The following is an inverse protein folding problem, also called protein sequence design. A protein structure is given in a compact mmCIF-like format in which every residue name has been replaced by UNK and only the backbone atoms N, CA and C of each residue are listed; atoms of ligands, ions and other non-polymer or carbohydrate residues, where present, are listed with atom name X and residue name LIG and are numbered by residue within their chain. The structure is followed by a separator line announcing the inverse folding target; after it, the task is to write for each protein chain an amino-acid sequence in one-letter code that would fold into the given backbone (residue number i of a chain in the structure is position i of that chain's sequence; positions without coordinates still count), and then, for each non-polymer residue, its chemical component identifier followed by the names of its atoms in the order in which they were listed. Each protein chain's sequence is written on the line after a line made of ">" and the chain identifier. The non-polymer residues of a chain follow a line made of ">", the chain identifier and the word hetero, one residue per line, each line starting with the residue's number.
data_IF_253772127905
#
_entry.id   IF_253772127905
#
_cell.length_a   1.000
_cell.length_b   1.000
_cell.length_c   1.000
_cell.angle_alpha   90.00
_cell.angle_beta   90.00
_cell.angle_gamma   90.00
#
_symmetry.space_group_name_H-M   'P 1'
#
loop_
_entity.id
_entity.type
_entity.pdbx_description
1 polymer ?
#
# COMPACT_ATOMS: atom_id res chain seq x y z
N UNK A 1 30.49 13.36 41.06
CA UNK A 1 30.28 13.70 39.79
C UNK A 1 31.21 12.39 39.38
N UNK A 2 30.48 11.29 39.12
CA UNK A 2 31.10 9.66 37.98
C UNK A 2 30.70 9.86 36.83
N UNK A 3 31.72 10.49 35.82
CA UNK A 3 31.92 10.08 34.55
C UNK A 3 32.21 8.87 34.39
N UNK A 4 30.72 7.81 33.85
CA UNK A 4 30.40 6.66 33.23
C UNK A 4 30.97 6.28 32.03
N UNK A 5 31.84 5.60 31.69
CA UNK A 5 32.67 5.42 30.82
C UNK A 5 31.84 5.04 29.67
N UNK A 6 31.27 5.74 28.34
CA UNK A 6 30.96 5.22 27.50
C UNK A 6 31.48 4.19 26.14
N UNK A 7 32.60 3.70 26.89
CA UNK A 7 33.59 2.88 25.71
C UNK A 7 33.12 1.73 26.64
N UNK A 8 32.10 0.85 27.45
CA UNK A 8 32.18 -0.42 27.68
C UNK A 8 31.22 -0.47 26.81
N UNK A 9 29.65 0.00 26.32
CA UNK A 9 29.19 -0.31 25.09
C UNK A 9 29.10 -0.85 23.98
N UNK A 10 30.62 -0.09 23.49
CA UNK A 10 31.00 -0.71 21.95
C UNK A 10 31.51 -1.83 21.48
N UNK A 11 31.89 -2.67 22.75
CA UNK A 11 32.66 -3.78 22.74
C UNK A 11 31.39 -5.46 22.64
N UNK A 12 30.36 -5.06 22.87
CA UNK A 12 29.17 -5.61 22.87
C UNK A 12 28.08 -6.38 21.81
N UNK A 13 28.81 -5.18 20.77
CA UNK A 13 28.33 -5.11 19.50
C UNK A 13 29.08 -5.61 18.53
N UNK A 14 30.52 -6.10 18.79
CA UNK A 14 31.30 -7.05 17.89
C UNK A 14 31.37 -8.36 17.59
N UNK A 15 30.67 -9.72 18.40
CA UNK A 15 30.90 -10.41 18.77
C UNK A 15 29.63 -11.29 18.06
N UNK A 16 29.01 -10.77 17.18
CA UNK A 16 27.69 -11.50 17.22
C UNK A 16 27.37 -11.61 15.08
N UNK A 17 28.77 -11.55 14.60
CA UNK A 17 28.66 -11.87 13.25
C UNK A 17 29.64 -12.95 13.20
N UNK A 18 28.93 -14.08 12.99
CA UNK A 18 29.47 -15.12 12.13
C UNK A 18 28.62 -16.59 12.37
N UNK A 19 27.74 -16.25 12.80
CA UNK A 19 26.76 -18.13 13.19
C UNK A 19 26.66 -18.57 10.79
N UNK A 20 27.45 -18.40 10.52
CA UNK A 20 26.73 -19.08 9.05
C UNK A 20 25.93 -20.13 9.30
N UNK A 21 24.62 -19.86 9.08
CA UNK A 21 23.54 -21.39 9.07
C UNK A 21 23.93 -21.71 7.49
N UNK A 22 25.36 -22.66 7.22
CA UNK A 22 24.99 -23.58 5.92
C UNK A 22 23.96 -24.98 6.24
N UNK A 23 22.67 -24.34 6.24
CA UNK A 23 21.86 -25.43 5.88
C UNK A 23 20.60 -24.98 5.04
N UNK A 24 20.71 -24.02 3.97
CA UNK A 24 19.48 -23.80 3.16
C UNK A 24 19.80 -24.06 1.96
N UNK A 25 20.46 -25.00 1.68
CA UNK A 25 20.41 -26.11 0.37
C UNK A 25 19.71 -26.76 -0.42
N UNK A 26 18.48 -26.94 0.32
CA UNK A 26 17.37 -27.07 -0.67
C UNK A 26 15.49 -27.22 -0.75
N UNK A 27 15.51 -25.22 -0.24
CA UNK A 27 13.96 -24.88 -0.03
C UNK A 27 13.89 -24.25 -1.22
N UNK A 28 13.26 -25.03 -2.46
CA UNK A 28 12.88 -24.55 -3.68
C UNK A 28 11.55 -23.99 -3.69
N UNK A 29 10.72 -23.40 -2.86
CA UNK A 29 9.41 -22.85 -3.21
C UNK A 29 10.01 -21.56 -2.77
N UNK A 30 10.22 -20.75 -4.24
CA UNK A 30 9.43 -19.53 -4.56
C UNK A 30 8.27 -18.83 -4.75
N UNK A 31 8.15 -17.81 -3.67
CA UNK A 31 6.79 -16.95 -3.72
C UNK A 31 6.08 -16.70 -4.66
N UNK A 32 7.52 -15.92 -6.03
CA UNK A 32 6.95 -15.37 -6.81
C UNK A 32 6.40 -16.45 -8.30
N UNK A 33 7.13 -17.76 -8.03
CA UNK A 33 6.52 -18.86 -9.09
C UNK A 33 4.98 -18.79 -8.97
N UNK A 34 4.33 -18.15 -7.43
CA UNK A 34 3.22 -17.45 -7.53
C UNK A 34 2.14 -16.96 -8.10
N UNK A 35 3.15 -15.16 -8.11
CA UNK A 35 2.47 -14.25 -8.88
C UNK A 35 2.04 -15.28 -10.38
N UNK A 36 3.46 -15.17 -10.91
CA UNK A 36 3.55 -15.25 -12.10
C UNK A 36 2.20 -16.91 -12.58
N UNK A 37 1.97 -17.51 -11.93
CA UNK A 37 0.92 -18.82 -12.72
C UNK A 37 -0.45 -18.49 -12.38
N UNK A 38 -0.73 -17.58 -11.83
CA UNK A 38 -2.25 -17.38 -10.95
C UNK A 38 -2.98 -16.65 -12.97
N UNK A 39 -2.59 -16.94 -13.99
CA UNK A 39 -3.26 -16.40 -15.05
C UNK A 39 -2.67 -17.25 -16.41
N UNK A 40 -3.05 -18.47 -17.20
CA UNK A 40 -3.38 -19.08 -17.74
C UNK A 40 -3.10 -20.55 -18.30
N UNK A 41 -4.01 -21.38 -18.25
CA UNK A 41 -3.85 -22.71 -18.90
C UNK A 41 -3.50 -22.69 -20.11
N UNK A 42 -2.43 -22.75 -20.63
CA UNK A 42 -2.06 -23.50 -21.18
C UNK A 42 -1.05 -25.27 -20.55
N UNK A 43 -1.80 -25.89 -20.63
CA UNK A 43 -0.88 -27.24 -20.64
C UNK A 43 0.09 -27.81 -21.94
N UNK A 44 0.91 -27.22 -21.58
CA UNK A 44 2.15 -28.33 -22.26
C UNK A 44 3.74 -27.22 -21.96
N UNK A 45 4.40 -27.74 -21.00
CA UNK A 45 5.63 -28.13 -20.53
C UNK A 45 6.20 -27.74 -18.86
N UNK A 46 6.51 -28.57 -18.63
CA UNK A 46 7.23 -29.02 -17.08
C UNK A 46 7.08 -28.26 -15.99
N UNK A 47 5.89 -28.02 -15.84
CA UNK A 47 4.86 -27.25 -14.43
C UNK A 47 6.01 -28.05 -13.24
N UNK A 48 7.23 -27.65 -13.05
CA UNK A 48 7.66 -27.52 -11.63
C UNK A 48 7.14 -26.97 -10.53
N UNK A 49 6.23 -27.59 -9.22
CA UNK A 49 6.48 -26.73 -8.24
C UNK A 49 5.03 -25.65 -8.01
N UNK A 50 3.88 -25.87 -8.61
CA UNK A 50 2.50 -25.33 -7.35
C UNK A 50 3.00 -25.47 -6.30
N UNK A 51 3.15 -24.24 -5.34
CA UNK A 51 3.02 -24.33 -4.17
C UNK A 51 1.85 -25.48 -3.87
N UNK A 52 2.45 -27.17 -3.52
CA UNK A 52 1.55 -27.90 -2.55
C UNK A 52 1.34 -27.50 -1.39
N UNK A 53 0.25 -28.25 -1.21
CA UNK A 53 -0.92 -27.46 -0.15
C UNK A 53 -0.54 -28.50 1.12
N UNK A 54 0.49 -29.03 1.35
CA UNK A 54 1.56 -29.67 2.12
C UNK A 54 2.11 -29.14 3.47
N UNK A 55 1.85 -29.33 4.39
CA UNK A 55 2.71 -28.42 5.74
C UNK A 55 4.30 -29.27 5.66
N UNK A 56 4.88 -30.55 4.70
CA UNK A 56 5.87 -30.91 4.94
C UNK A 56 6.10 -30.28 3.76
N UNK A 57 6.22 -29.73 2.89
CA UNK A 57 6.93 -29.02 2.05
C UNK A 57 7.55 -27.19 2.31
N UNK A 58 6.82 -26.98 3.20
CA UNK A 58 7.33 -25.93 3.82
C UNK A 58 8.76 -25.58 4.70
N UNK A 59 9.44 -24.92 4.71
CA UNK A 59 10.65 -24.49 5.27
C UNK A 59 10.65 -24.79 6.80
N UNK A 60 11.51 -25.97 7.24
CA UNK A 60 11.62 -26.52 8.44
C UNK A 60 11.07 -25.30 9.68
N UNK A 61 10.35 -25.53 10.78
CA UNK A 61 10.43 -24.63 11.67
C UNK A 61 9.10 -23.11 11.41
N UNK A 62 8.72 -23.07 10.16
CA UNK A 62 7.77 -22.52 9.63
C UNK A 62 6.29 -22.51 10.15
N UNK A 63 5.41 -21.65 10.56
CA UNK A 63 4.34 -21.30 10.60
C UNK A 63 3.38 -21.67 9.23
N UNK A 64 2.65 -22.24 8.91
CA UNK A 64 1.60 -22.68 8.33
C UNK A 64 0.16 -22.91 8.52
N UNK A 65 -1.05 -21.74 7.57
CA UNK A 65 -2.19 -21.99 8.23
C UNK A 65 -2.87 -22.23 6.83
N UNK A 66 -3.23 -23.48 6.86
CA UNK A 66 -3.85 -24.47 5.66
C UNK A 66 -5.49 -24.19 5.94
N UNK A 67 -6.05 -23.69 7.33
CA UNK A 67 -7.50 -23.50 6.99
C UNK A 67 -8.18 -22.24 7.74
N UNK A 68 -9.05 -22.26 7.44
CA UNK A 68 -9.87 -20.31 8.14
C UNK A 68 -9.52 -20.82 9.94
N UNK A 69 -9.35 -19.50 10.25
CA UNK A 69 -8.64 -19.24 11.38
C UNK A 69 -9.28 -17.95 12.21
N UNK A 70 -9.94 -18.17 13.49
CA UNK A 70 -10.68 -16.90 14.23
C UNK A 70 -9.60 -16.64 15.29
N UNK A 71 -9.29 -15.54 14.93
CA UNK A 71 -8.22 -14.61 16.36
C UNK A 71 -8.83 -14.22 17.33
N UNK A 72 -8.49 -14.34 18.36
CA UNK A 72 -9.35 -13.81 19.74
C UNK A 72 -8.29 -12.98 20.42
N UNK A 73 -7.10 -12.73 20.00
CA UNK A 73 -5.69 -12.30 20.74
C UNK A 73 -4.95 -12.10 19.67
N UNK A 74 -3.73 -11.26 19.43
CA UNK A 74 -3.27 -10.77 18.62
C UNK A 74 -1.83 -12.26 18.70
N UNK A 75 -1.11 -12.25 17.44
CA UNK A 75 -0.51 -12.98 17.01
C UNK A 75 0.56 -13.04 16.63
N UNK A 76 1.68 -13.09 17.12
CA UNK A 76 3.65 -12.99 16.64
C UNK A 76 3.73 -14.01 15.74
N UNK A 77 4.65 -13.37 14.83
CA UNK A 77 5.65 -14.20 13.94
C UNK A 77 7.09 -13.70 14.28
N UNK A 78 7.34 -14.65 15.24
CA UNK A 78 8.95 -13.85 15.75
C UNK A 78 10.08 -14.09 14.84
N UNK A 79 10.83 -13.02 14.70
CA UNK A 79 12.21 -13.75 14.02
C UNK A 79 12.71 -14.50 13.65
N UNK A 80 13.76 -14.50 12.54
CA UNK A 80 14.06 -15.78 11.82
C UNK A 80 12.72 -16.80 11.81
N UNK A 81 11.28 -16.74 11.91
CA UNK A 81 10.52 -17.34 11.69
C UNK A 81 9.54 -17.31 10.34
N UNK A 82 8.81 -18.23 9.49
CA UNK A 82 8.08 -17.60 8.28
C UNK A 82 6.74 -18.18 8.25
N UNK A 83 5.84 -16.99 8.53
CA UNK A 83 4.16 -17.58 8.40
C UNK A 83 4.02 -17.38 7.04
N UNK A 84 3.54 -18.84 6.29
CA UNK A 84 2.46 -19.51 5.47
C UNK A 84 1.36 -19.42 5.36
N UNK A 85 0.59 -18.62 4.77
CA UNK A 85 -0.69 -18.82 4.37
C UNK A 85 -1.70 -19.29 3.22
N UNK A 86 -2.06 -19.84 3.11
CA UNK A 86 -2.40 -20.64 1.72
C UNK A 86 -3.85 -20.10 1.38
N UNK A 87 -3.74 -20.52 -0.36
CA UNK A 87 -4.78 -19.80 -0.86
C UNK A 87 -6.27 -20.31 -0.17
N UNK A 88 -6.94 -19.27 -0.31
CA UNK A 88 -8.56 -19.51 0.15
C UNK A 88 -8.53 -19.40 1.73
N UNK A 89 -7.99 -19.16 2.58
CA UNK A 89 -7.53 -18.98 3.83
C UNK A 89 -8.53 -17.75 4.40
N UNK A 90 -9.58 -17.92 5.24
CA UNK A 90 -9.68 -16.57 5.80
C UNK A 90 -9.50 -16.26 7.56
N UNK A 91 -8.96 -15.24 7.54
CA UNK A 91 -8.16 -14.78 8.86
C UNK A 91 -9.63 -14.24 9.90
N UNK A 92 -10.47 -14.45 10.61
CA UNK A 92 -11.36 -13.63 10.93
C UNK A 92 -10.61 -13.00 12.13
N UNK A 93 -10.86 -11.89 12.48
CA UNK A 93 -10.53 -11.23 13.72
C UNK A 93 -11.47 -10.94 14.54
N UNK A 94 -11.56 -11.38 15.99
CA UNK A 94 -12.79 -10.84 16.83
C UNK A 94 -12.88 -9.52 17.15
N UNK A 95 -13.63 -8.63 16.67
CA UNK A 95 -13.91 -7.47 17.03
C UNK A 95 -13.94 -7.12 19.19
N UNK A 96 -15.00 -7.64 19.24
CA UNK A 96 -15.30 -7.29 21.26
C UNK A 96 -13.99 -8.25 21.81
N UNK A 97 -12.88 -7.66 21.91
CA UNK A 97 -12.10 -8.05 22.32
C UNK A 97 -11.14 -6.77 23.31
N UNK A 98 -10.80 -6.88 24.75
CA UNK A 98 -10.43 -5.95 25.20
C UNK A 98 -9.16 -5.08 24.69
N UNK A 99 -8.47 -6.11 24.39
CA UNK A 99 -7.03 -5.56 23.24
C UNK A 99 -7.66 -5.98 21.56
N UNK A 100 -7.51 -4.95 20.89
CA UNK A 100 -7.68 -5.50 19.25
C UNK A 100 -6.72 -6.07 19.00
N UNK A 101 -7.60 -6.98 18.37
CA UNK A 101 -6.11 -8.32 17.30
C UNK A 101 -5.28 -7.38 16.83
N UNK A 102 -4.00 -8.02 16.69
CA UNK A 102 -2.53 -7.71 15.52
C UNK A 102 -2.30 -8.91 14.83
N UNK A 103 -1.46 -8.89 13.72
CA UNK A 103 -0.39 -9.29 13.43
C UNK A 103 0.61 -9.27 13.61
N UNK A 104 1.32 -9.29 14.26
CA UNK A 104 2.85 -8.58 14.26
C UNK A 104 3.86 -9.68 13.81
N UNK A 105 4.83 -9.51 12.58
CA UNK A 105 5.38 -9.84 11.74
C UNK A 105 6.73 -9.06 11.83
N UNK A 106 7.37 -9.69 13.05
CA UNK A 106 9.03 -10.10 13.52
C UNK A 106 9.50 -10.66 12.71
N UNK A 107 9.33 -11.50 11.91
CA UNK A 107 9.75 -12.89 11.01
C UNK A 107 9.90 -12.12 9.52
N UNK A 108 8.87 -13.31 9.06
CA UNK A 108 8.38 -13.36 7.40
C UNK A 108 6.86 -13.72 7.42
N UNK A 109 6.57 -12.84 6.21
CA UNK A 109 4.86 -13.45 5.74
C UNK A 109 4.82 -13.44 4.33
N UNK A 110 4.04 -14.32 4.08
CA UNK A 110 3.72 -15.00 2.66
C UNK A 110 2.09 -15.51 2.60
N UNK A 111 1.42 -14.32 2.34
CA UNK A 111 0.00 -14.84 1.95
C UNK A 111 -0.33 -14.82 0.31
N UNK A 112 -0.32 -16.02 0.03
CA UNK A 112 0.21 -17.10 -1.68
C UNK A 112 -1.50 -17.13 -1.97
N UNK A 113 -2.36 -16.09 -1.87
CA UNK A 113 -3.89 -16.61 -2.23
C UNK A 113 -3.50 -16.31 -4.18
N UNK A 114 -4.71 -16.84 -4.64
CA UNK A 114 -4.82 -16.28 -6.31
C UNK A 114 -6.52 -15.82 -5.96
N UNK A 115 -6.67 -15.64 -7.50
CA UNK A 115 -7.47 -15.11 -8.06
C UNK A 115 -8.99 -15.62 -7.55
N UNK A 116 -9.19 -16.67 -7.56
CA UNK A 116 -10.11 -18.06 -7.50
C UNK A 116 -10.20 -17.96 -5.88
N UNK A 117 -9.16 -17.66 -5.46
CA UNK A 117 -9.02 -18.24 -3.63
C UNK A 117 -8.42 -17.22 -2.83
N UNK A 118 -8.37 -15.89 -3.04
CA UNK A 118 -7.58 -14.97 -1.53
C UNK A 118 -7.92 -15.60 -0.99
N UNK A 119 -6.63 -14.83 0.06
CA UNK A 119 -6.55 -15.04 1.56
C UNK A 119 -7.26 -13.80 1.96
N UNK A 120 -8.14 -13.87 3.07
CA UNK A 120 -8.80 -13.60 3.52
C UNK A 120 -8.42 -12.74 5.07
N UNK A 121 -8.38 -11.81 5.35
CA UNK A 121 -8.48 -11.27 6.82
C UNK A 121 -9.32 -10.19 7.11
N UNK A 122 -10.40 -10.49 7.75
CA UNK A 122 -11.70 -9.69 7.98
C UNK A 122 -12.02 -9.90 9.58
N UNK A 123 -12.75 -9.10 10.05
CA UNK A 123 -13.27 -9.12 11.19
C UNK A 123 -14.98 -9.94 11.37
N UNK A 124 -15.55 -10.34 12.23
CA UNK A 124 -16.84 -11.01 12.73
C UNK A 124 -17.72 -9.88 12.67
N UNK A 125 -17.80 -9.04 12.81
CA UNK A 125 -18.95 -7.66 12.69
C UNK A 125 -19.10 -7.41 11.21
N UNK A 126 -17.27 -7.20 10.83
CA UNK A 126 -17.34 -6.44 9.47
C UNK A 126 -17.49 -4.70 9.81
N UNK A 127 -17.02 -4.33 10.68
CA UNK A 127 -17.24 -2.93 10.93
C UNK A 127 -15.29 -1.90 10.54
N UNK A 128 -15.12 -0.72 9.86
CA UNK A 128 -14.20 -0.52 10.51
C UNK A 128 -13.53 -0.08 11.67
N UNK A 129 -12.16 -0.26 11.87
CA UNK A 129 -11.64 -0.51 13.37
C UNK A 129 -12.16 -1.45 14.26
N UNK A 130 -12.72 -2.56 13.46
CA UNK A 130 -12.81 -4.07 14.81
C UNK A 130 -11.58 -4.34 14.98
N UNK A 131 -10.48 -4.42 13.83
CA UNK A 131 -9.02 -5.25 14.59
C UNK A 131 -7.98 -4.20 14.49
N UNK A 132 -6.68 -4.63 14.66
CA UNK A 132 -5.79 -3.46 14.57
C UNK A 132 -5.01 -3.54 12.55
N UNK A 133 -4.00 -4.44 12.28
CA UNK A 133 -3.50 -5.05 11.26
C UNK A 133 -2.22 -5.72 11.21
N UNK A 134 -2.01 -5.48 10.23
CA UNK A 134 -0.34 -6.58 9.82
C UNK A 134 0.66 -5.64 10.15
N UNK A 135 1.18 -6.00 11.32
CA UNK A 135 2.58 -4.80 11.62
C UNK A 135 3.53 -5.52 11.71
N UNK A 136 4.61 -5.24 10.26
CA UNK A 136 5.92 -5.44 10.35
C UNK A 136 6.85 -5.13 10.33
N UNK A 137 7.74 -5.79 11.72
CA UNK A 137 8.61 -5.08 12.58
C UNK A 137 9.73 -4.74 11.94
N UNK A 138 10.92 -4.15 12.64
CA UNK A 138 12.13 -3.97 11.99
C UNK A 138 13.09 -4.66 11.49
N UNK A 139 13.30 -6.66 11.95
CA UNK A 139 13.54 -7.42 11.77
C UNK A 139 12.69 -8.11 10.35
N UNK A 140 11.64 -7.89 10.02
CA UNK A 140 10.88 -8.48 9.06
C UNK A 140 11.68 -8.10 7.71
N UNK A 141 12.58 -9.31 7.04
CA UNK A 141 12.92 -9.38 5.95
C UNK A 141 12.41 -9.71 4.75
N UNK A 142 11.29 -10.12 4.66
CA UNK A 142 10.16 -10.72 3.42
C UNK A 142 9.33 -10.75 3.73
N UNK A 143 8.29 -9.50 3.30
CA UNK A 143 6.58 -9.69 3.00
C UNK A 143 6.14 -10.08 1.48
N UNK A 144 5.12 -11.29 1.16
CA UNK A 144 4.73 -11.41 0.01
C UNK A 144 3.14 -11.56 0.30
N UNK A 145 2.15 -10.21 -0.05
CA UNK A 145 1.26 -10.49 -0.60
C UNK A 145 0.60 -10.48 -1.56
N UNK A 146 0.15 -11.46 -2.08
CA UNK A 146 -0.67 -12.09 -3.51
C UNK A 146 -1.74 -12.55 -3.48
N UNK A 147 -2.80 -11.70 -4.48
CA UNK A 147 -4.24 -11.84 -4.05
C UNK A 147 -4.56 -11.84 -2.55
N UNK A 148 -5.12 -10.99 -1.88
CA UNK A 148 -5.24 -10.76 -0.17
C UNK A 148 -6.54 -9.50 -0.39
N UNK A 149 -7.37 -10.23 0.45
CA UNK A 149 -8.29 -8.97 0.73
C UNK A 149 -7.98 -8.58 2.41
N UNK A 150 -7.74 -7.48 3.11
CA UNK A 150 -7.90 -7.23 3.77
C UNK A 150 -8.63 -5.52 4.27
N UNK A 151 -9.77 -6.18 5.56
CA UNK A 151 -10.61 -5.59 5.21
C UNK A 151 -11.18 -5.25 6.95
N UNK A 152 -11.71 -3.56 7.09
CA UNK A 152 -11.86 -3.90 8.66
C UNK A 152 -11.24 -3.40 10.04
N UNK A 153 -9.76 -3.33 9.60
CA UNK A 153 -8.72 -3.07 10.30
C UNK A 153 -8.73 -1.77 10.51
N UNK A 154 -7.41 -1.13 11.48
CA UNK A 154 -7.60 0.14 11.39
C UNK A 154 -7.74 1.11 13.19
N UNK A 155 -7.85 -0.24 14.20
CA UNK A 155 -8.50 0.07 15.56
C UNK A 155 -7.26 0.64 16.35
N UNK A 156 -7.34 1.67 16.96
CA UNK A 156 -6.57 2.21 17.95
C UNK A 156 -6.01 0.99 18.91
N UNK A 157 -4.23 1.34 19.13
CA UNK A 157 -3.59 0.16 19.68
C UNK A 157 -4.05 0.33 21.34
N UNK A 158 -3.80 -0.06 22.02
CA UNK A 158 -3.43 -0.05 23.93
C UNK A 158 -2.61 -0.42 24.38
N UNK A 159 -1.58 -0.05 25.38
CA UNK A 159 -0.35 -0.08 25.96
C UNK A 159 0.18 -1.72 26.19
N UNK A 160 -1.31 -2.35 25.82
CA UNK A 160 -0.63 -4.09 25.89
C UNK A 160 -0.83 -4.41 24.19
N UNK A 161 -1.33 -3.79 23.53
CA UNK A 161 -0.80 -4.26 22.18
C UNK A 161 0.54 -4.40 21.30
N UNK A 162 0.24 -5.60 20.71
CA UNK A 162 1.96 -6.01 20.61
C UNK A 162 2.81 -4.94 19.65
N UNK A 163 2.07 -4.26 18.80
CA UNK A 163 2.32 -2.98 18.25
C UNK A 163 3.06 -2.02 19.11
N UNK A 164 2.25 -1.48 20.37
CA UNK A 164 2.61 -0.70 20.85
C UNK A 164 4.09 -1.23 22.64
N UNK A 165 4.16 -2.46 22.32
CA UNK A 165 5.12 -3.11 23.28
C UNK A 165 6.37 -3.13 22.37
N UNK A 166 5.79 -3.87 21.10
CA UNK A 166 7.24 -3.58 20.03
C UNK A 166 7.97 -2.31 19.41
N UNK A 167 7.46 -0.95 20.44
CA UNK A 167 7.24 0.41 19.60
C UNK A 167 7.86 0.43 18.34
N UNK A 168 6.42 -0.37 17.18
CA UNK A 168 6.27 -0.26 15.78
C UNK A 168 5.98 0.95 15.33
N UNK A 169 4.35 1.23 15.06
CA UNK A 169 3.48 2.04 14.42
C UNK A 169 3.52 3.12 15.37
N UNK A 170 4.21 4.89 15.30
CA UNK A 170 3.93 5.47 16.27
C UNK A 170 4.68 4.98 17.64
N UNK A 171 5.96 4.91 18.01
CA UNK A 171 6.19 4.33 19.31
C UNK A 171 5.79 5.30 20.33
N UNK A 172 5.53 4.38 21.13
CA UNK A 172 4.99 5.11 22.50
C UNK A 172 3.47 6.22 22.21
N UNK A 173 2.52 6.02 21.39
CA UNK A 173 1.86 6.06 21.18
C UNK A 173 0.36 5.68 20.65
N UNK A 174 -1.13 6.13 21.62
CA UNK A 174 -2.15 5.19 21.48
C UNK A 174 -3.19 5.98 20.76
N UNK A 175 -3.02 6.94 20.52
CA UNK A 175 -3.60 7.91 19.61
C UNK A 175 -3.86 7.76 17.93
N UNK A 176 -4.73 7.26 17.30
CA UNK A 176 -5.40 6.76 16.79
C UNK A 176 -5.10 5.54 16.23
N UNK A 177 -5.67 4.82 14.88
CA UNK A 177 -5.81 3.85 15.03
C UNK A 177 -4.31 2.85 14.11
N UNK A 178 -3.75 2.15 13.84
CA UNK A 178 -3.09 1.44 13.22
C UNK A 178 -3.20 1.20 11.89
N UNK A 179 -2.39 1.11 10.68
CA UNK A 179 -2.60 1.27 9.61
C UNK A 179 -3.22 -0.59 8.94
N UNK A 180 -4.20 -1.05 8.81
CA UNK A 180 -4.32 -2.24 7.90
C UNK A 180 -3.26 -2.85 7.43
N UNK A 181 -2.09 -1.95 7.05
CA UNK A 181 -0.68 -2.76 7.05
C UNK A 181 0.08 -2.08 6.82
N UNK A 182 1.51 -2.31 7.96
CA UNK A 182 2.45 -1.33 8.01
C UNK A 182 3.39 -1.95 7.85
N UNK A 183 5.05 -1.54 7.55
CA UNK A 183 5.65 -1.94 7.39
C UNK A 183 7.28 -1.16 7.59
N UNK A 184 8.53 -1.55 8.39
CA UNK A 184 8.86 -0.66 8.45
C UNK A 184 10.65 -0.78 8.80
N UNK A 185 10.96 -2.07 8.24
CA UNK A 185 11.89 -2.89 8.16
C UNK A 185 13.24 -1.75 7.09
N UNK A 186 14.11 -1.43 7.31
CA UNK A 186 14.77 -0.31 5.64
C UNK A 186 15.25 -1.20 5.07
N UNK A 187 15.99 -2.36 5.19
CA UNK A 187 16.90 -3.19 4.61
C UNK A 187 15.54 -4.36 4.12
N UNK A 188 14.29 -4.90 4.47
CA UNK A 188 13.59 -5.50 4.34
C UNK A 188 12.86 -5.12 3.13
N UNK A 189 12.40 -6.58 2.08
CA UNK A 189 11.86 -6.22 1.24
C UNK A 189 10.15 -6.61 1.27
N UNK A 190 9.59 -6.19 0.05
CA UNK A 190 7.94 -6.54 0.19
C UNK A 190 7.55 -6.62 -0.71
N UNK A 191 6.24 -6.93 -1.48
CA UNK A 191 5.62 -7.15 -2.69
C UNK A 191 3.54 -7.35 -2.62
N UNK A 192 3.32 -6.55 -2.83
CA UNK A 192 2.11 -6.58 -2.56
C UNK A 192 1.35 -6.46 -4.19
N UNK A 193 0.39 -7.62 -4.35
CA UNK A 193 0.13 -7.63 -5.90
C UNK A 193 -1.16 -8.33 -5.77
N UNK A 194 -1.91 -7.59 -6.92
CA UNK A 194 -3.27 -8.19 -7.72
C UNK A 194 -4.50 -8.25 -5.73
N UNK A 195 -4.18 -7.31 -4.50
CA UNK A 195 -5.12 -7.39 -3.56
C UNK A 195 -5.93 -6.24 -3.61
N UNK A 196 -7.31 -6.40 -2.70
CA UNK A 196 -7.84 -5.27 -2.36
C UNK A 196 -7.67 -4.99 -1.07
N UNK A 197 -7.79 -3.69 -0.38
CA UNK A 197 -7.80 -3.21 1.04
C UNK A 197 -8.72 -2.68 0.85
N UNK A 198 -9.76 -2.32 1.66
CA UNK A 198 -10.95 -1.70 1.83
C UNK A 198 -11.28 -1.41 3.18
N UNK A 199 -12.34 -0.30 3.53
CA UNK A 199 -12.92 -0.47 4.30
C UNK A 199 -12.44 -0.17 5.53
N UNK A 200 -11.26 0.01 5.32
CA UNK A 200 -10.41 0.33 7.21
C UNK A 200 -10.71 1.67 7.72
N UNK A 201 -10.14 1.47 8.90
CA UNK A 201 -10.67 2.91 9.10
C UNK A 201 -9.52 4.08 9.71
N UNK A 202 -8.39 3.63 9.41
CA UNK A 202 -7.17 4.39 8.74
C UNK A 202 -6.37 4.02 7.71
N UNK A 203 -5.31 4.80 7.56
CA UNK A 203 -4.63 4.44 6.42
C UNK A 203 -4.55 3.02 5.74
N UNK A 204 -5.15 2.62 4.31
CA UNK A 204 -4.54 1.38 4.32
C UNK A 204 -3.14 0.46 3.84
N UNK A 205 -2.55 1.44 4.25
CA UNK A 205 -1.18 1.30 4.18
C UNK A 205 -0.29 2.13 4.75
N UNK A 206 1.07 1.70 5.38
CA UNK A 206 2.03 3.01 5.80
C UNK A 206 3.66 2.25 6.10
N UNK A 207 4.21 2.94 5.31
CA UNK A 207 5.40 2.52 5.25
C UNK A 207 6.54 3.67 5.47
N UNK A 208 7.51 2.98 6.58
CA UNK A 208 8.93 3.93 7.33
C UNK A 208 9.80 3.36 6.92
N UNK A 209 10.17 2.48 6.23
CA UNK A 209 11.46 1.39 5.48
C UNK A 209 10.37 0.49 4.46
N UNK A 210 11.66 -0.09 4.08
CA UNK A 210 11.87 -1.08 2.65
C UNK A 210 11.77 -1.25 1.09
N UNK A 211 11.95 -2.07 0.90
CA UNK A 211 11.99 -1.74 -0.56
C UNK A 211 10.97 -2.90 -1.26
N UNK A 212 9.43 -1.82 -1.75
CA UNK A 212 9.11 -2.09 -1.97
C UNK A 212 8.29 -2.21 -3.63
N UNK A 213 7.43 -2.67 -4.28
CA UNK A 213 7.18 -3.09 -5.44
C UNK A 213 5.20 -3.40 -4.96
N UNK A 214 4.64 -2.41 -5.41
CA UNK A 214 3.19 -2.43 -5.11
C UNK A 214 1.98 -2.44 -6.42
N UNK A 215 1.84 -3.35 -6.71
CA UNK A 215 0.78 -3.75 -7.90
C UNK A 215 -0.10 -3.63 -8.15
N UNK A 216 -0.99 -3.74 -9.30
CA UNK A 216 -2.76 -4.34 -9.41
C UNK A 216 -3.34 -4.16 -8.26
N UNK A 217 -3.08 -3.74 -7.27
CA UNK A 217 -4.09 -3.43 -6.37
C UNK A 217 -5.19 -2.73 -6.18
N UNK A 218 -6.22 -2.97 -5.87
CA UNK A 218 -7.33 -2.34 -5.39
C UNK A 218 -7.35 -1.44 -3.79
N UNK A 219 -7.39 0.02 -3.80
CA UNK A 219 -7.32 0.32 -2.43
C UNK A 219 -8.17 1.22 -2.82
N UNK A 220 -9.86 1.02 -1.57
CA UNK A 220 -10.81 1.24 -1.58
C UNK A 220 -11.32 1.74 -0.01
N UNK A 221 -12.15 2.96 0.30
CA UNK A 221 -12.59 3.54 0.70
C UNK A 221 -12.39 3.43 2.33
N UNK A 222 -10.91 4.02 2.12
CA UNK A 222 -9.78 4.07 3.43
C UNK A 222 -10.23 4.97 4.54
N UNK A 223 -10.25 5.03 5.58
CA UNK A 223 -10.49 6.37 6.42
C UNK A 223 -11.29 6.72 7.13
N UNK A 224 -11.47 7.32 8.00
CA UNK A 224 -12.66 8.14 8.90
C UNK A 224 -12.52 9.51 8.30
N UNK A 225 -13.47 10.45 8.75
CA UNK A 225 -13.82 11.85 8.57
C UNK A 225 -12.90 12.69 9.21
N UNK A 226 -12.30 12.28 10.68
CA UNK A 226 -11.46 13.14 11.56
C UNK A 226 -10.06 12.82 11.43
N UNK A 227 -9.87 11.70 11.18
CA UNK A 227 -8.18 11.45 10.95
C UNK A 227 -7.46 10.06 10.15
N UNK A 228 -6.60 9.98 9.38
CA UNK A 228 -5.75 8.92 9.04
C UNK A 228 -7.06 8.90 7.55
N UNK A 229 -6.60 7.99 6.64
CA UNK A 229 -6.92 7.85 5.75
C UNK A 229 -6.55 7.78 4.00
N UNK A 230 -5.30 7.78 4.41
CA UNK A 230 -3.91 7.76 2.94
C UNK A 230 -4.28 6.24 2.37
N UNK A 231 -4.34 6.02 0.81
CA UNK A 231 -4.44 4.84 0.55
C UNK A 231 -2.93 4.39 1.25
N UNK A 232 -2.09 5.14 0.20
CA UNK A 232 -0.48 4.57 0.27
C UNK A 232 -0.04 5.72 0.64
N UNK A 233 0.69 5.51 1.83
CA UNK A 233 1.61 6.47 3.18
C UNK A 233 2.91 6.07 3.29
N UNK A 234 3.91 7.12 2.57
CA UNK A 234 5.20 6.67 3.03
C UNK A 234 5.94 7.83 3.39
N UNK A 235 6.88 6.99 3.97
CA UNK A 235 7.92 7.86 5.31
C UNK A 235 9.48 7.56 4.38
N UNK A 236 10.42 8.58 5.21
CA UNK A 236 11.52 8.20 5.16
C UNK A 236 11.83 6.74 5.18
N UNK A 237 13.09 5.90 4.46
CA UNK A 237 13.98 4.86 4.59
C UNK A 237 12.79 4.32 3.46
N UNK A 238 12.16 4.15 2.98
CA UNK A 238 11.37 3.52 1.54
C UNK A 238 11.72 3.81 -0.16
N UNK A 239 12.28 2.53 -0.61
CA UNK A 239 12.62 2.60 -2.39
C UNK A 239 11.32 1.72 -2.81
N UNK A 240 10.49 2.47 -3.67
CA UNK A 240 9.05 1.53 -4.06
C UNK A 240 8.82 1.89 -5.43
N UNK A 241 8.26 0.67 -6.42
CA UNK A 241 7.89 0.74 -7.13
C UNK A 241 6.16 0.73 -7.24
N UNK A 242 5.49 1.78 -7.62
CA UNK A 242 3.84 1.44 -7.61
C UNK A 242 2.99 2.16 -8.78
N UNK A 243 2.39 0.85 -9.54
CA UNK A 243 2.07 0.45 -10.60
C UNK A 243 0.43 -0.36 -10.68
N UNK A 244 -0.30 0.59 -11.72
CA UNK A 244 -1.55 -0.19 -11.93
C UNK A 244 -2.27 -0.40 -11.05
N UNK A 245 -2.11 0.62 -9.72
CA UNK A 245 -3.31 0.14 -9.07
C UNK A 245 -4.33 1.02 -9.32
N UNK A 246 -5.42 0.56 -8.36
CA UNK A 246 -6.74 1.38 -8.63
C UNK A 246 -7.12 2.03 -7.30
N UNK A 247 -7.18 3.41 -7.03
CA UNK A 247 -7.53 3.31 -5.92
C UNK A 247 -8.61 4.68 -5.91
N UNK A 248 -9.87 4.10 -4.98
CA UNK A 248 -11.58 4.88 -4.93
C UNK A 248 -11.09 5.18 -3.46
N UNK A 249 -11.64 6.52 -3.02
CA UNK A 249 -12.10 7.11 -2.26
C UNK A 249 -11.37 7.09 -1.17
N UNK A 250 -10.37 7.44 -1.14
CA UNK A 250 -8.97 7.56 -0.25
C UNK A 250 -10.19 8.93 0.46
N UNK A 251 -10.58 8.58 2.01
CA UNK A 251 -10.32 10.15 2.96
C UNK A 251 -9.56 11.32 2.56
N UNK A 252 -8.22 10.76 2.97
CA UNK A 252 -7.26 11.96 2.76
C UNK A 252 -6.50 11.92 1.52
N UNK A 253 -5.52 10.79 1.31
CA UNK A 253 -5.01 11.12 0.26
C UNK A 253 -4.95 10.13 -0.54
N UNK A 254 -4.72 9.92 -2.01
CA UNK A 254 -4.41 8.89 -2.66
C UNK A 254 -3.19 8.27 -2.43
N UNK A 255 -2.10 9.08 -2.35
CA UNK A 255 -0.56 9.10 -2.26
C UNK A 255 -0.45 10.30 -1.49
N UNK A 256 0.54 9.82 -0.15
CA UNK A 256 1.06 10.74 0.49
C UNK A 256 3.12 10.42 0.90
N UNK A 257 3.64 11.32 0.41
CA UNK A 257 4.80 11.18 0.67
C UNK A 257 5.48 12.07 1.22
N UNK A 258 6.89 11.17 1.78
CA UNK A 258 7.41 12.38 2.85
C UNK A 258 8.62 11.87 3.50
N UNK A 259 10.14 12.70 3.49
CA UNK A 259 10.82 12.31 3.79
C UNK A 259 10.87 12.43 5.34
N UNK A 260 9.78 12.68 5.93
CA UNK A 260 9.74 12.58 7.92
C UNK A 260 10.08 11.34 7.90
N UNK A 261 11.40 11.39 9.47
CA UNK A 261 11.96 10.45 9.96
C UNK A 261 13.25 10.02 9.34
N UNK A 262 13.64 10.70 8.67
CA UNK A 262 14.95 10.65 7.93
C UNK A 262 16.35 10.65 9.19
N UNK A 263 17.22 9.91 8.56
CA UNK A 263 18.39 10.62 9.47
C UNK A 263 19.70 10.00 9.14
N UNK A 264 21.14 9.19 9.82
CA UNK A 264 21.82 9.21 8.82
C UNK A 264 21.95 8.00 9.02
N UNK A 265 21.02 6.91 9.26
CA UNK A 265 20.72 5.38 9.23
C UNK A 265 19.53 5.14 8.37
N UNK A 266 18.37 5.73 8.49
CA UNK A 266 17.26 5.55 7.62
C UNK A 266 17.60 7.27 6.29
N UNK A 267 17.53 6.43 5.33
CA UNK A 267 17.71 7.21 4.20
C UNK A 267 16.39 8.51 3.42
N UNK A 268 16.35 9.35 2.47
CA UNK A 268 15.12 9.75 2.05
C UNK A 268 14.41 8.52 1.47
N UNK A 269 13.39 8.71 1.14
CA UNK A 269 12.62 8.11 -0.06
C UNK A 269 12.56 8.54 -1.25
N UNK A 270 12.95 6.89 -2.06
CA UNK A 270 12.58 7.21 -3.17
C UNK A 270 11.39 6.23 -3.99
N UNK A 271 10.21 6.86 -4.73
CA UNK A 271 9.34 6.23 -5.27
C UNK A 271 8.77 7.03 -6.67
N UNK A 272 8.57 5.32 -7.06
CA UNK A 272 8.09 5.91 -8.89
C UNK A 272 6.52 4.71 -8.83
N UNK A 273 5.96 5.94 -9.00
CA UNK A 273 4.44 6.17 -8.96
C UNK A 273 4.00 6.29 -10.38
N UNK A 274 3.78 5.36 -11.10
CA UNK A 274 3.00 5.38 -12.10
C UNK A 274 1.56 4.20 -13.04
N UNK A 275 1.17 4.75 -13.97
CA UNK A 275 0.15 4.24 -14.39
C UNK A 275 -1.21 3.55 -13.35
N UNK A 276 -0.78 4.52 -12.25
CA UNK A 276 -2.58 4.42 -11.40
C UNK A 276 -3.54 5.12 -11.76
N UNK A 277 -4.59 5.03 -11.50
CA UNK A 277 -5.84 5.03 -11.10
C UNK A 277 -6.99 5.80 -10.25
N UNK A 278 -6.60 7.07 -10.05
CA UNK A 278 -7.02 7.59 -8.98
C UNK A 278 -8.55 8.13 -8.75
N UNK A 279 -9.50 7.91 -8.12
CA UNK A 279 -10.60 8.13 -8.25
C UNK A 279 -11.43 8.62 -7.12
N UNK A 280 -11.78 9.59 -7.35
CA UNK A 280 -12.97 10.47 -5.91
C UNK A 280 -12.02 10.38 -4.66
N UNK A 281 -11.07 10.45 -4.79
CA UNK A 281 -10.22 10.65 -2.90
C UNK A 281 -10.21 12.28 -2.62
N UNK A 282 -10.19 12.17 -1.23
CA UNK A 282 -10.03 13.64 -0.78
C UNK A 282 -10.99 14.10 -0.13
N UNK A 283 -12.43 14.19 -0.84
CA UNK A 283 -13.35 14.59 -0.41
C UNK A 283 -14.31 14.58 0.87
N UNK A 284 -13.73 13.27 1.47
CA UNK A 284 -14.14 12.95 2.93
C UNK A 284 -13.83 14.14 4.12
N UNK A 285 -12.44 14.91 3.47
CA UNK A 285 -11.82 15.45 4.54
C UNK A 285 -12.40 17.31 4.36
N UNK A 286 -12.37 17.55 5.56
CA UNK A 286 -12.83 18.82 5.34
C UNK A 286 -12.23 19.74 4.78
N UNK A 287 -12.53 20.97 3.96
CA UNK A 287 -11.69 22.27 3.59
C UNK A 287 -10.37 22.45 4.23
N UNK A 288 -10.67 22.65 5.44
CA UNK A 288 -9.04 22.81 6.50
C UNK A 288 -8.46 21.74 6.62
N UNK A 289 -8.87 20.84 6.13
CA UNK A 289 -7.84 19.53 6.37
C UNK A 289 -7.23 18.58 5.19
N UNK A 290 -6.11 18.22 4.94
CA UNK A 290 -5.38 17.65 3.98
C UNK A 290 -6.03 16.93 3.61
N UNK A 291 -6.60 16.80 2.44
CA UNK A 291 -7.09 15.94 1.58
C UNK A 291 -7.39 15.71 -0.11
N UNK A 292 -7.25 14.92 -0.78
CA UNK A 292 -6.72 15.55 -2.33
C UNK A 292 -6.31 14.08 -3.09
N UNK A 293 -5.59 13.99 -4.28
CA UNK A 293 -4.99 12.87 -4.63
C UNK A 293 -3.54 12.40 -4.14
N UNK A 294 -2.53 13.51 -4.02
CA UNK A 294 -1.35 12.91 -3.84
C UNK A 294 -1.00 14.59 -3.31
N UNK A 295 0.02 13.84 -1.95
CA UNK A 295 0.97 14.89 -1.01
C UNK A 295 2.28 14.78 -1.20
N UNK A 296 2.77 15.61 -1.56
CA UNK A 296 4.31 15.35 -1.25
C UNK A 296 5.24 16.49 -0.67
N UNK A 297 5.43 16.21 0.88
CA UNK A 297 6.02 17.27 1.28
C UNK A 297 7.68 16.42 1.73
N UNK A 298 8.46 17.46 3.09
CA UNK A 298 9.32 17.27 3.22
C UNK A 298 10.84 16.86 2.26
N UNK A 299 10.71 17.81 1.18
CA UNK A 299 11.86 17.57 0.16
C UNK A 299 12.11 16.22 -0.24
N UNK A 300 10.82 15.61 -0.68
CA UNK A 300 10.65 14.17 -1.27
C UNK A 300 10.53 14.43 -2.56
N UNK A 301 10.95 13.34 -3.25
CA UNK A 301 11.19 14.07 -4.72
C UNK A 301 10.93 12.28 -6.10
N UNK A 302 9.87 12.44 -6.13
CA UNK A 302 8.92 10.94 -6.29
C UNK A 302 9.00 11.13 -7.85
N UNK A 303 9.05 10.37 -8.71
CA UNK A 303 8.49 10.03 -10.23
C UNK A 303 7.05 9.85 -10.00
N UNK A 304 6.01 10.89 -10.66
CA UNK A 304 4.62 10.53 -10.52
C UNK A 304 4.46 10.70 -11.96
N UNK A 305 4.17 9.79 -12.73
CA UNK A 305 3.81 10.42 -14.16
C UNK A 305 2.79 9.51 -14.46
N UNK A 306 2.14 9.00 -15.91
CA UNK A 306 0.97 8.43 -16.35
C UNK A 306 0.37 8.12 -15.39
N UNK A 307 -0.41 8.71 -14.56
CA UNK A 307 -1.25 8.31 -13.57
C UNK A 307 -2.36 9.10 -13.83
N UNK A 308 -3.57 8.82 -13.64
CA UNK A 308 -5.01 9.26 -14.29
C UNK A 308 -5.42 9.57 -12.62
N UNK A 309 -5.97 11.01 -12.60
CA UNK A 309 -6.72 11.82 -11.53
C UNK A 309 -7.76 11.65 -12.37
N UNK A 310 -9.08 10.73 -11.66
CA UNK A 310 -10.44 11.14 -12.11
C UNK A 310 -11.10 11.61 -10.69
N UNK A 311 -11.96 12.52 -10.41
CA UNK A 311 -13.06 13.25 -9.85
C UNK A 311 -12.35 14.06 -8.28
N UNK A 312 -11.20 13.94 -8.44
CA UNK A 312 -10.37 14.01 -6.94
C UNK A 312 -10.39 15.08 -6.17
N UNK A 313 -10.55 15.81 -5.41
CA UNK A 313 -10.50 17.15 -4.95
C UNK A 313 -8.98 17.57 -5.05
N UNK A 314 -8.06 17.55 -4.64
CA UNK A 314 -6.80 18.23 -5.79
C UNK A 314 -6.56 17.26 -6.82
N UNK A 315 -5.05 17.76 -7.87
CA UNK A 315 -4.51 17.38 -8.39
C UNK A 315 -2.95 16.77 -7.35
N UNK A 316 -2.05 17.35 -7.84
CA UNK A 316 -0.43 17.15 -6.83
C UNK A 316 -0.73 18.38 -5.50
N UNK A 317 -0.50 18.63 -4.80
CA UNK A 317 -0.28 19.47 -3.84
C UNK A 317 0.60 19.12 -2.64
N UNK A 318 1.39 20.09 -2.12
CA UNK A 318 2.36 19.93 -1.24
C UNK A 318 2.24 21.06 -0.42
N UNK A 319 2.63 21.30 0.96
CA UNK A 319 2.94 22.30 1.92
C UNK A 319 3.15 23.54 1.50
N UNK A 320 3.34 24.72 2.09
CA UNK A 320 4.25 26.11 1.70
C UNK A 320 5.20 25.71 2.03
N UNK A 321 5.74 25.23 2.79
CA UNK A 321 6.30 25.46 3.26
C UNK A 321 7.42 23.79 3.90
N UNK A 322 8.32 23.55 3.50
CA UNK A 322 8.49 21.41 3.36
C UNK A 322 8.51 21.15 2.44
N UNK A 323 7.44 21.54 1.24
CA UNK A 323 6.96 21.17 -0.40
C UNK A 323 8.13 19.95 -0.92
N UNK A 324 7.91 19.55 -2.15
CA UNK A 324 8.35 18.42 -2.62
C UNK A 324 9.70 19.32 -3.25
N UNK A 325 10.45 18.16 -3.33
CA UNK A 325 12.02 18.83 -4.44
C UNK A 325 11.53 19.04 -5.46
N UNK A 326 11.11 20.05 -6.00
CA UNK A 326 10.64 20.00 -7.23
C UNK A 326 11.62 19.99 -8.51
N UNK A 327 12.75 20.54 -7.72
CA UNK A 327 14.05 20.36 -8.77
C UNK A 327 14.76 18.69 -9.42
N UNK A 328 14.39 18.09 -8.50
CA UNK A 328 14.81 16.74 -8.75
C UNK A 328 13.44 15.31 -8.83
N UNK A 329 12.35 15.81 -8.99
CA UNK A 329 11.22 15.03 -8.94
C UNK A 329 10.62 15.31 -10.48
N UNK A 330 10.01 14.46 -10.60
CA UNK A 330 9.26 13.86 -12.39
C UNK A 330 8.07 14.04 -11.88
N UNK A 331 7.25 14.88 -12.23
CA UNK A 331 5.33 15.07 -11.54
C UNK A 331 4.75 15.21 -12.61
N UNK A 332 5.06 14.90 -14.00
CA UNK A 332 4.43 15.02 -15.29
C UNK A 332 4.89 14.32 -16.37
N UNK A 333 4.10 13.71 -17.59
CA UNK A 333 2.88 13.77 -17.37
C UNK A 333 2.43 12.97 -16.98
N UNK A 334 1.03 13.45 -16.57
CA UNK A 334 -0.49 12.76 -15.67
C UNK A 334 -2.15 13.22 -16.13
N UNK A 335 -2.89 12.36 -16.19
CA UNK A 335 -4.37 13.22 -17.08
C UNK A 335 -4.90 13.11 -15.89
N UNK A 336 -5.67 14.20 -15.81
CA UNK A 336 -6.54 14.78 -14.73
C UNK A 336 -7.86 15.12 -15.78
N UNK A 337 -8.86 14.55 -14.79
CA UNK A 337 -10.59 14.58 -15.65
C UNK A 337 -11.63 14.82 -14.44
N UNK A 338 -11.87 16.42 -15.00
CA UNK A 338 -13.23 16.64 -13.60
C UNK A 338 -14.65 16.65 -14.29
N UNK A 339 -15.63 15.94 -13.51
CA UNK A 339 -16.86 15.71 -14.19
C UNK A 339 -17.69 16.77 -13.92
N UNK A 340 -17.17 17.82 -13.04
CA UNK A 340 -18.31 19.17 -12.65
C UNK A 340 -17.25 20.41 -12.31
N UNK A 341 -17.79 21.65 -12.63
CA UNK A 341 -17.33 22.77 -12.56
C UNK A 341 -16.13 22.78 -11.22
N UNK A 342 -17.36 22.24 -10.09
CA UNK A 342 -16.43 22.81 -8.64
C UNK A 342 -14.83 21.37 -8.77
N UNK A 343 -14.97 20.27 -9.73
CA UNK A 343 -14.39 19.30 -9.81
C UNK A 343 -12.98 20.07 -10.30
N UNK A 344 -12.94 20.56 -11.43
CA UNK A 344 -12.06 21.15 -12.07
C UNK A 344 -11.64 22.29 -11.55
N UNK A 345 -11.89 23.05 -10.80
CA UNK A 345 -11.68 24.23 -9.68
C UNK A 345 -10.74 23.59 -8.86
N UNK A 346 -11.30 22.81 -8.09
CA UNK A 346 -10.91 22.01 -7.10
C UNK A 346 -9.55 21.71 -7.43
N UNK A 347 -9.65 20.63 -8.39
CA UNK A 347 -8.23 20.06 -8.76
C UNK A 347 -7.37 20.90 -9.35
N UNK A 348 -7.29 22.44 -10.09
CA UNK A 348 -6.66 23.56 -10.33
C UNK A 348 -6.44 24.53 -9.52
N UNK A 349 -6.44 24.43 -8.05
CA UNK A 349 -6.51 25.61 -7.61
C UNK A 349 -5.45 26.61 -7.54
N UNK A 350 -4.46 26.19 -7.55
CA UNK A 350 -3.21 26.76 -7.94
C UNK A 350 -2.72 26.92 -6.96
N UNK A 351 -1.31 27.70 -6.78
CA UNK A 351 -0.23 27.82 -5.24
C UNK A 351 0.38 26.14 -5.18
N UNK A 352 -0.06 25.71 -4.02
CA UNK A 352 0.54 24.47 -3.16
C UNK A 352 -0.41 23.54 -3.41
N UNK A 353 -1.73 24.08 -3.71
CA UNK A 353 -2.93 22.68 -3.83
C UNK A 353 -3.20 23.05 -5.41
N UNK A 354 -3.52 21.54 -5.93
CA UNK A 354 -3.80 21.48 -7.06
C UNK A 354 -2.99 22.25 -8.04
N UNK A 355 -1.83 21.31 -8.18
CA UNK A 355 -0.99 21.80 -9.21
C UNK A 355 -0.29 21.09 -10.59
N UNK A 356 -0.52 21.66 -11.50
CA UNK A 356 -0.55 21.59 -12.72
C UNK A 356 0.51 21.90 -13.69
N UNK A 357 0.96 20.84 -14.49
CA UNK A 357 2.43 21.26 -15.60
C UNK A 357 1.51 21.61 -17.28
N UNK A 358 2.62 21.99 -17.72
CA UNK A 358 2.06 22.38 -19.31
C UNK A 358 2.01 20.92 -20.21
N UNK A 359 2.88 19.75 -19.75
CA UNK A 359 2.66 18.88 -20.49
C UNK A 359 1.71 17.77 -19.75
N UNK A 360 0.83 18.52 -18.65
CA UNK A 360 -0.30 17.25 -18.57
C UNK A 360 -1.73 17.27 -18.91
N UNK A 361 -1.93 16.20 -19.49
CA UNK A 361 -3.47 16.29 -20.62
C UNK A 361 -4.36 16.32 -18.92
N UNK A 362 -5.86 17.51 -19.38
CA UNK A 362 -6.14 18.23 -18.75
C UNK A 362 -7.24 19.28 -19.24
N UNK A 363 -8.34 19.51 -18.81
CA UNK A 363 -9.51 20.25 -19.48
C UNK A 363 -9.55 21.49 -18.20
N UNK A 364 -10.02 22.48 -18.39
CA UNK A 364 -10.73 23.62 -17.66
C UNK A 364 -12.45 23.42 -17.76
N UNK A 365 -12.70 22.56 -18.57
CA UNK A 365 -13.84 22.26 -18.78
C UNK A 365 -14.77 21.17 -18.13
N UNK A 366 -15.54 20.88 -17.41
CA UNK A 366 -16.26 20.21 -16.83
C UNK A 366 -16.46 19.43 -17.98
N UNK A 367 -16.25 17.40 -17.54
CA UNK A 367 -16.82 16.95 -18.38
C UNK A 367 -15.81 15.96 -19.54
N UNK A 368 -15.41 17.37 -19.86
CA UNK A 368 -13.97 17.25 -21.32
C UNK A 368 -12.93 16.19 -20.53
N UNK A 369 -12.54 15.42 -22.11
CA UNK A 369 -11.85 14.80 -21.89
C UNK A 369 -11.78 13.36 -21.09
N UNK A 370 -13.25 12.78 -20.66
CA UNK A 370 -13.77 11.85 -20.21
C UNK A 370 -12.87 10.69 -20.86
N UNK A 371 -12.02 9.88 -19.63
CA UNK A 371 -11.26 8.56 -19.98
C UNK A 371 -12.12 7.51 -20.57
N UNK A 372 -13.01 7.51 -20.35
CA UNK A 372 -14.31 6.18 -20.81
C UNK A 372 -13.66 5.25 -20.46
N UNK A 373 -13.81 5.28 -19.18
CA UNK A 373 -13.96 3.53 -18.39
C UNK A 373 -15.05 2.85 -19.01
N UNK A 374 -14.42 1.66 -19.03
CA UNK A 374 -15.02 0.23 -19.79
C UNK A 374 -16.74 -0.23 -18.76
N UNK A 375 -16.66 -0.06 -17.60
CA UNK A 375 -17.64 -0.05 -17.03
C UNK A 375 -17.35 0.44 -15.05
N UNK A 376 -17.78 1.69 -14.99
CA UNK A 376 -18.04 2.75 -13.87
C UNK A 376 -19.13 3.60 -13.54
N UNK A 377 -19.74 3.20 -12.82
CA UNK A 377 -20.70 3.87 -12.16
C UNK A 377 -20.20 5.13 -11.30
N UNK A 378 -20.06 6.55 -11.60
CA UNK A 378 -19.73 7.85 -10.73
C UNK A 378 -20.98 7.81 -9.99
N UNK A 379 -21.27 7.90 -8.57
CA UNK A 379 -22.08 8.66 -7.78
C UNK A 379 -22.41 10.01 -8.03
N UNK A 380 -23.45 10.48 -8.18
CA UNK A 380 -24.12 11.67 -7.98
C UNK A 380 -23.71 12.31 -7.06
N UNK A 381 -23.49 12.00 -5.86
CA UNK A 381 -22.95 12.99 -5.17
C UNK A 381 -21.52 12.65 -4.87
N UNK A 382 -20.29 12.26 -5.65
CA UNK A 382 -19.39 12.48 -5.52
C UNK A 382 -18.95 14.37 -5.72
N UNK A 383 -17.61 14.63 -5.55
CA UNK A 383 -17.21 16.41 -5.65
C UNK A 383 -18.57 17.11 -4.83
N UNK A 384 -19.33 16.60 -3.87
CA UNK A 384 -20.08 17.35 -3.30
C UNK A 384 -18.94 18.19 -2.37
N UNK A 385 -20.01 19.17 -2.12
CA UNK A 385 -19.04 20.40 -1.80
C UNK A 385 -18.58 20.42 -0.58
N UNK A 386 -17.42 20.28 -0.77
CA UNK A 386 -15.99 19.93 0.03
C UNK A 386 -15.80 21.38 1.00
N UNK A 387 -16.60 22.39 1.13
CA UNK A 387 -16.50 23.34 1.82
C UNK A 387 -17.51 23.43 2.67
N UNK A 388 -18.30 22.44 3.06
CA UNK A 388 -19.27 22.23 4.15
C UNK A 388 -18.31 20.90 5.23
N UNK A 389 -18.28 21.03 5.88
CA UNK A 389 -17.47 19.79 6.97
C UNK A 389 -18.18 18.98 7.36
N UNK A 390 -19.72 18.58 6.52
CA UNK A 390 -20.37 17.66 6.93
C UNK A 390 -19.87 16.57 5.71
N UNK A 391 -19.25 15.87 5.93
CA UNK A 391 -18.62 15.08 5.08
C UNK A 391 -19.69 13.50 4.95
N UNK A 392 -20.74 13.40 5.54
CA UNK A 392 -21.89 12.51 5.20
C UNK A 392 -22.38 13.10 4.28
N UNK A 393 -22.80 13.69 3.68
CA UNK A 393 -23.71 14.79 2.41
C UNK A 393 -22.84 14.13 1.31
N UNK A 394 -21.89 13.93 1.49
CA UNK A 394 -20.96 13.49 -0.09
C UNK A 394 -20.84 11.77 -0.11
N UNK A 395 -21.16 11.52 0.87
CA UNK A 395 -20.92 9.25 0.29
C UNK A 395 -21.00 9.38 -1.01
N UNK A 396 -19.55 8.59 -1.38
CA UNK A 396 -19.94 8.00 -2.56
C UNK A 396 -20.20 6.69 -2.73
N UNK A 397 -20.25 6.29 -3.69
CA UNK A 397 -20.79 4.57 -3.44
C UNK A 397 -19.67 3.95 -3.28
N UNK A 398 -20.22 3.25 -2.13
CA UNK A 398 -19.18 1.79 -1.97
C UNK A 398 -18.90 1.09 -3.35
N UNK A 399 -17.31 0.66 -3.18
CA UNK A 399 -16.74 0.02 -4.10
C UNK A 399 -17.45 -0.73 -4.51
N UNK A 400 -17.20 -0.84 -5.81
CA UNK A 400 -17.95 -2.17 -6.56
C UNK A 400 -17.16 -3.10 -7.44
N UNK A 401 -16.85 -4.35 -6.65
CA UNK A 401 -15.63 -4.80 -7.59
C UNK A 401 -16.17 -5.72 -9.15
N UNK A 402 -17.36 -4.93 -9.79
CA UNK A 402 -17.39 -5.54 -11.04
C UNK A 402 -17.68 -4.32 -11.53
N UNK A 403 -16.74 -2.93 -11.22
CA UNK A 403 -16.33 -2.06 -12.03
C UNK A 403 -14.68 -2.07 -12.82
N UNK A 404 -15.19 -2.09 -13.85
CA UNK A 404 -14.03 -1.88 -14.65
C UNK A 404 -13.17 -0.51 -15.15
N UNK A 405 -11.85 0.12 -15.01
CA UNK A 405 -10.84 0.49 -14.93
C UNK A 405 -10.21 0.94 -15.97
N UNK A 406 -10.35 0.18 -17.19
CA UNK A 406 -9.75 -0.05 -18.53
C UNK A 406 -10.50 1.02 -19.21
N UNK A 407 -9.98 1.21 -20.33
CA UNK A 407 -10.61 2.52 -21.40
C UNK A 407 -11.13 1.88 -22.48
N UNK A 408 -11.92 2.24 -22.95
CA UNK A 408 -12.54 1.80 -23.92
C UNK A 408 -12.34 2.21 -24.96
N UNK A 409 -12.25 1.89 -26.56
CA UNK A 409 -12.19 2.07 -27.80
C UNK A 409 -12.03 3.75 -27.52
N UNK A 410 -10.48 4.21 -28.53
CA UNK A 410 -11.77 6.24 -28.64
C UNK A 410 -11.25 6.55 -27.27
N UNK A 411 -10.99 6.10 -26.46
CA UNK A 411 -10.50 7.04 -25.16
C UNK A 411 -9.21 7.79 -25.21
N UNK A 412 -9.77 9.21 -24.98
CA UNK A 412 -8.41 10.40 -24.96
C UNK A 412 -7.24 9.50 -24.25
N UNK A 413 -7.34 8.96 -22.87
CA UNK A 413 -6.58 8.36 -22.09
C UNK A 413 -5.75 7.09 -22.64
N UNK A 414 -5.91 6.98 -23.63
CA UNK A 414 -4.96 6.02 -24.58
C UNK A 414 -4.12 6.67 -25.08
N UNK A 415 -3.73 7.88 -24.89
CA UNK A 415 -2.32 8.36 -25.84
C UNK A 415 -1.98 9.29 -24.60
N UNK A 416 -0.39 9.56 -24.97
CA UNK A 416 -0.22 11.28 -24.11
C UNK A 416 1.10 10.68 -22.90
N UNK A 417 1.10 9.06 -22.58
CA UNK A 417 1.79 8.67 -21.79
C UNK A 417 3.45 8.54 -22.34
N UNK A 418 3.84 8.74 -20.99
CA UNK A 418 5.36 8.84 -21.63
C UNK A 418 6.47 7.43 -21.10
N UNK A 419 7.05 7.00 -21.45
CA UNK A 419 8.07 5.78 -21.28
C UNK A 419 9.56 5.83 -20.82
N UNK A 420 9.84 7.00 -21.09
CA UNK A 420 11.17 7.55 -20.51
C UNK A 420 11.58 7.83 -19.26
N UNK A 421 11.32 7.01 -18.44
CA UNK A 421 11.16 7.28 -17.03
C UNK A 421 11.76 6.71 -16.38
N UNK A 422 12.79 6.42 -15.16
CA UNK A 422 13.54 5.14 -14.23
C UNK A 422 12.55 4.90 -13.43
N UNK A 423 12.47 3.34 -13.68
CA UNK A 423 11.68 2.23 -12.62
C UNK A 423 12.86 2.18 -11.39
N UNK A 424 12.38 2.11 -9.91
CA UNK A 424 13.17 1.44 -9.31
C UNK A 424 14.03 -0.10 -9.37
N UNK A 425 12.99 -0.67 -9.99
CA UNK A 425 12.84 -2.55 -9.74
C UNK A 425 12.52 -3.00 -10.65
N UNK A 426 13.44 -2.42 -12.30
CA UNK A 426 12.44 -3.08 -13.78
C UNK A 426 12.81 -4.39 -13.62
N UNK A 427 13.41 -4.98 -13.00
CA UNK A 427 14.01 -6.43 -12.99
C UNK A 427 13.40 -7.44 -11.52
N UNK A 428 12.63 -6.80 -10.99
CA UNK A 428 11.61 -7.26 -9.48
C UNK A 428 12.77 -7.20 -8.66
N UNK A 429 12.10 -7.40 -7.35
CA UNK A 429 13.03 -7.78 -6.29
C UNK A 429 13.69 -8.63 -6.26
N UNK A 430 14.77 -8.78 -5.68
CA UNK A 430 15.67 -9.87 -5.21
C UNK A 430 15.28 -10.31 -4.18
N UNK A 431 14.78 -11.81 -3.55
CA UNK A 431 14.54 -12.29 -2.45
C UNK A 431 15.33 -13.34 -2.42
N UNK A 432 15.13 -13.65 -1.63
CA UNK A 432 16.63 -14.51 -0.35
C UNK A 432 16.63 -15.72 -0.90
N UNK A 433 17.53 -16.34 -1.63
CA UNK A 433 17.44 -17.67 -2.47
C UNK A 433 16.69 -17.78 -3.89
N UNK A 434 16.00 -16.98 -4.46
CA UNK A 434 14.87 -16.46 -5.45
C UNK A 434 15.19 -15.85 -6.83
N UNK A 435 15.39 -16.26 -7.72
CA UNK A 435 15.93 -15.44 -8.89
C UNK A 435 14.77 -14.47 -8.91
N UNK A 436 15.17 -13.12 -9.45
CA UNK A 436 14.51 -11.64 -9.84
C UNK A 436 13.60 -12.12 -10.50
N UNK A 437 12.31 -11.41 -9.76
CA UNK A 437 10.60 -11.24 -10.91
C UNK A 437 10.68 -10.50 -11.29
N UNK A 438 10.55 -10.35 -12.14
CA UNK A 438 9.96 -9.10 -13.16
C UNK A 438 8.30 -9.30 -12.86
N UNK A 439 7.92 -7.86 -11.71
CA UNK A 439 6.46 -7.75 -11.68
C UNK A 439 5.61 -6.99 -12.75
N UNK A 440 6.46 -6.03 -13.22
CA UNK A 440 6.39 -4.83 -13.78
C UNK A 440 6.06 -5.44 -15.24
N UNK A 441 6.99 -6.39 -15.62
CA UNK A 441 5.83 -6.95 -17.08
C UNK A 441 5.18 -7.68 -17.48
N UNK A 442 4.41 -7.83 -16.40
CA UNK A 442 3.34 -8.48 -16.62
C UNK A 442 2.20 -7.43 -16.89
N UNK A 443 2.02 -6.86 -17.67
CA UNK A 443 1.44 -5.76 -18.13
C UNK A 443 0.19 -6.74 -18.98
N UNK A 444 0.21 -7.78 -19.27
CA UNK A 444 -0.55 -8.40 -20.52
C UNK A 444 -1.45 -9.35 -19.93
N UNK A 445 -1.63 -9.40 -18.60
CA UNK A 445 -2.85 -10.18 -17.60
C UNK A 445 -3.79 -9.70 -16.87
N UNK A 446 -4.12 -8.69 -17.75
CA UNK A 446 -5.43 -7.90 -17.42
C UNK A 446 -6.70 -8.45 -17.84
N UNK A 447 -7.27 -9.47 -16.70
CA UNK A 447 -8.14 -10.10 -16.35
C UNK A 447 -8.78 -9.88 -15.38
N UNK A 448 -9.48 -8.86 -15.38
CA UNK A 448 -10.02 -8.75 -13.91
C UNK A 448 -11.58 -8.77 -14.19
#
# INVERSE_FOLDING_TARGET
>A
MKKINILACMLLMAAATTVFCTSCENDNINPYDYVNNGGNGNENQGSKDVIKTNVAEYPVGSMVWTKDTTLSESVEIPVGTSLYIEPGVTVTCKSEVQVPVEIVVLGNLYCLGTAQKPVTFTSDTKKPEDWGGIICGFESEEVVLNHVDIAYGGATPTESSLSYQHRLFKPGKIDGGVPAFHFCNVNGKFVMANSFFHDNYNDQTYFTGGNGVIINNIFADSGNAADGGEAINVKAGCKLDVANNVIYNACTNAFKLSNAGNSEVIPLTEMAAYNNTIVNCGWRRSKNKKGGSVWVEKAAKPVFVNNLIYDSRYGLKQPKQDGADMEHSRLTPNYYFASTETGVEQMAKGASLGIWFDSDIKSTVAGQLNPLFKSFKQSDKMNVNCEVDDVAQGAPLAFDKTWNFDFQEGSPALSGGVTDFARLFPNGLPFFGMKKVNFLDTQNDQNY
#
